data_IF_668379149024
#
_entry.id   IF_668379149024
#
_cell.length_a   1.000
_cell.length_b   1.000
_cell.length_c   1.000
_cell.angle_alpha   90.00
_cell.angle_beta   90.00
_cell.angle_gamma   90.00
#
_symmetry.space_group_name_H-M   'P 1'
#
loop_
_entity.id
_entity.type
_entity.pdbx_description
1 polymer ?
#
# COMPACT_ATOMS: atom_id res chain seq x y z
N UNK A 1 -25.08 -4.04 14.74
CA UNK A 1 -25.53 -6.16 14.51
C UNK A 1 -24.05 -6.85 14.05
N UNK A 2 -23.66 -7.32 15.42
CA UNK A 2 -21.54 -7.89 14.60
C UNK A 2 -22.73 -9.06 15.12
N UNK A 3 -23.07 -9.91 14.46
CA UNK A 3 -23.29 -11.01 14.75
C UNK A 3 -22.78 -12.71 13.53
N UNK A 4 -21.83 -12.50 13.52
CA UNK A 4 -21.27 -13.43 12.59
C UNK A 4 -19.50 -13.67 13.13
N UNK A 5 -19.18 -14.35 13.85
CA UNK A 5 -17.90 -15.27 14.01
C UNK A 5 -17.68 -16.21 14.98
N UNK A 6 -19.05 -17.30 15.71
CA UNK A 6 -18.75 -17.66 16.08
C UNK A 6 -18.78 -18.97 15.20
N UNK A 7 -16.86 -19.38 14.55
CA UNK A 7 -16.35 -20.10 13.92
C UNK A 7 -16.02 -21.50 15.23
N UNK A 8 -17.33 -22.49 14.96
CA UNK A 8 -16.88 -23.65 15.32
C UNK A 8 -15.92 -24.23 14.42
N UNK A 9 -14.95 -25.62 15.02
CA UNK A 9 -13.67 -26.07 14.32
C UNK A 9 -14.14 -26.86 13.19
N UNK A 10 -15.29 -27.15 13.57
CA UNK A 10 -16.11 -28.21 12.47
C UNK A 10 -17.09 -27.74 11.11
N UNK A 11 -16.96 -26.84 11.35
CA UNK A 11 -17.78 -25.71 10.01
C UNK A 11 -16.86 -26.31 8.54
N UNK A 12 -17.35 -26.48 7.67
CA UNK A 12 -16.46 -26.68 6.37
C UNK A 12 -16.02 -25.47 5.71
N UNK A 13 -14.50 -25.16 5.74
CA UNK A 13 -13.84 -24.26 5.58
C UNK A 13 -14.65 -23.32 4.50
N UNK A 14 -15.23 -22.30 4.74
CA UNK A 14 -15.50 -20.73 4.50
C UNK A 14 -15.69 -21.26 3.13
N UNK A 15 -16.31 -21.28 1.70
CA UNK A 15 -16.49 -20.88 0.65
C UNK A 15 -15.89 -19.68 0.55
N UNK A 16 -14.74 -20.12 -0.22
CA UNK A 16 -13.65 -18.92 -1.11
C UNK A 16 -14.49 -17.94 -1.82
N UNK A 17 -14.69 -16.70 -1.19
CA UNK A 17 -15.26 -15.45 -1.93
C UNK A 17 -14.93 -15.58 -3.07
N UNK A 18 -16.08 -16.24 -4.14
CA UNK A 18 -15.86 -15.47 -5.98
C UNK A 18 -16.33 -14.39 -5.95
N UNK A 19 -16.08 -13.77 -6.78
CA UNK A 19 -16.06 -12.52 -7.64
C UNK A 19 -16.26 -12.24 -8.79
N UNK A 20 -17.07 -11.63 -9.66
CA UNK A 20 -17.39 -11.65 -11.14
C UNK A 20 -16.51 -10.71 -11.49
N UNK A 21 -16.03 -9.09 -10.72
CA UNK A 21 -15.95 -8.02 -11.26
C UNK A 21 -15.42 -7.40 -10.13
N UNK A 22 -14.48 -6.50 -10.07
CA UNK A 22 -13.24 -5.89 -9.43
C UNK A 22 -13.60 -4.25 -9.64
N UNK A 23 -14.26 -3.53 -9.03
CA UNK A 23 -14.41 -2.05 -9.02
C UNK A 23 -12.94 -1.26 -8.28
N UNK A 24 -12.45 0.15 -9.13
CA UNK A 24 -11.97 1.01 -8.10
C UNK A 24 -12.39 1.97 -7.67
N UNK A 25 -12.36 2.75 -7.03
CA UNK A 25 -12.67 4.14 -6.65
C UNK A 25 -12.00 4.43 -5.58
N UNK A 26 -12.10 6.07 -5.55
CA UNK A 26 -11.02 6.76 -4.57
C UNK A 26 -11.46 6.38 -2.87
N UNK A 27 -10.59 6.66 -1.92
CA UNK A 27 -10.47 6.24 -0.21
C UNK A 27 -11.01 7.42 -0.43
N UNK A 28 -12.37 7.72 0.46
CA UNK A 28 -12.90 8.91 1.42
C UNK A 28 -11.99 8.61 2.63
N UNK A 29 -11.55 9.79 3.87
CA UNK A 29 -10.89 9.48 5.09
C UNK A 29 -11.51 8.71 6.01
N UNK A 30 -12.98 8.97 5.74
CA UNK A 30 -14.10 7.67 6.61
C UNK A 30 -13.98 6.36 6.39
N UNK A 31 -13.29 5.91 5.02
CA UNK A 31 -13.26 4.88 4.45
C UNK A 31 -11.78 3.91 4.77
N UNK A 32 -10.92 5.10 4.52
CA UNK A 32 -9.61 4.41 5.47
C UNK A 32 -9.47 4.25 6.65
N UNK A 33 -10.41 5.01 7.35
CA UNK A 33 -10.42 5.06 9.00
C UNK A 33 -11.33 3.41 9.14
N UNK A 34 -12.25 3.07 7.86
CA UNK A 34 -12.95 1.84 8.39
C UNK A 34 -12.29 0.87 8.06
N UNK A 35 -11.04 0.57 7.14
CA UNK A 35 -10.53 -0.32 7.21
C UNK A 35 -9.30 -0.52 8.44
N UNK A 36 -9.19 0.71 8.61
CA UNK A 36 -8.35 0.84 10.40
C UNK A 36 -8.24 -0.17 11.55
N UNK A 37 -7.35 -0.70 11.86
CA UNK A 37 -7.70 -1.32 13.04
C UNK A 37 -6.88 -0.47 14.69
N UNK A 38 -6.14 0.89 14.32
CA UNK A 38 -5.98 1.93 14.98
C UNK A 38 -5.29 3.00 14.13
N UNK A 39 -4.55 3.78 15.29
CA UNK A 39 -3.92 4.61 14.91
C UNK A 39 -2.05 4.44 15.47
N UNK A 40 -1.48 4.56 14.52
CA UNK A 40 0.22 4.61 14.94
C UNK A 40 0.81 6.26 15.06
N UNK A 41 0.82 6.06 16.31
CA UNK A 41 1.49 7.34 17.16
C UNK A 41 3.15 7.84 16.90
N UNK A 42 3.66 6.47 17.05
CA UNK A 42 4.65 6.50 16.89
C UNK A 42 5.81 5.75 15.59
N UNK A 43 7.02 5.98 15.80
CA UNK A 43 7.71 5.87 14.62
C UNK A 43 8.67 4.21 15.16
N UNK A 44 8.71 4.04 16.57
CA UNK A 44 9.54 2.74 17.01
C UNK A 44 9.12 1.87 16.25
N UNK A 45 9.88 0.54 15.75
CA UNK A 45 9.42 -0.94 15.15
C UNK A 45 9.59 -1.82 16.13
N UNK A 46 10.44 -2.33 16.72
CA UNK A 46 10.91 -2.85 17.65
C UNK A 46 11.47 -2.97 19.15
N UNK A 47 11.45 -2.91 20.00
CA UNK A 47 12.38 -2.65 21.34
C UNK A 47 13.99 -3.60 21.02
N UNK A 48 14.88 -3.08 21.21
CA UNK A 48 16.15 -3.40 20.90
C UNK A 48 16.40 -4.45 21.87
N UNK A 49 15.99 -4.77 23.09
CA UNK A 49 16.45 -5.91 23.86
C UNK A 49 15.33 -6.70 23.67
N UNK A 50 14.63 -7.30 23.95
CA UNK A 50 13.56 -7.87 23.90
C UNK A 50 12.72 -8.14 22.44
N UNK A 51 12.99 -7.57 21.99
CA UNK A 51 12.69 -8.13 20.13
C UNK A 51 11.31 -7.90 20.50
N UNK A 52 10.37 -7.54 21.32
CA UNK A 52 9.04 -7.20 21.05
C UNK A 52 8.82 -6.12 20.63
N UNK A 53 7.36 -6.06 19.63
CA UNK A 53 6.84 -4.72 18.64
C UNK A 53 6.86 -3.50 20.03
N UNK A 54 6.87 -2.49 19.90
CA UNK A 54 6.84 -1.26 20.89
C UNK A 54 5.37 -0.87 20.55
N UNK A 55 5.13 -0.64 21.36
CA UNK A 55 3.19 -0.40 21.95
C UNK A 55 3.30 1.13 20.85
N UNK A 56 1.82 1.01 19.93
CA UNK A 56 1.39 2.33 18.99
C UNK A 56 2.57 2.50 17.92
N UNK A 57 3.70 1.72 17.79
CA UNK A 57 4.78 1.90 16.74
C UNK A 57 4.14 0.87 15.42
N UNK A 58 5.00 1.17 14.24
CA UNK A 58 4.90 0.70 13.25
C UNK A 58 4.43 -1.16 13.30
N UNK A 59 4.83 -1.16 14.20
CA UNK A 59 4.68 -3.51 14.16
C UNK A 59 3.69 -3.39 15.25
N UNK A 60 3.54 -2.74 16.18
CA UNK A 60 2.04 -3.05 17.72
C UNK A 60 0.94 -3.85 17.52
N UNK A 61 1.81 -5.17 18.01
CA UNK A 61 0.55 -6.12 18.48
C UNK A 61 -0.86 -5.88 18.58
N UNK A 62 -1.53 -4.95 18.84
CA UNK A 62 -2.79 -4.36 19.66
C UNK A 62 -3.23 -3.83 18.18
N UNK A 63 -2.53 -3.32 17.16
CA UNK A 63 -3.07 -2.58 15.92
C UNK A 63 -3.37 -4.02 14.94
N UNK A 64 -1.85 -4.53 15.11
CA UNK A 64 -1.68 -5.99 13.90
C UNK A 64 -2.31 -7.03 13.90
N UNK A 65 -2.41 -7.61 15.40
CA UNK A 65 -2.67 -8.68 15.67
C UNK A 65 -1.16 -9.37 16.33
N UNK A 66 -1.57 -10.77 16.72
CA UNK A 66 -0.32 -11.12 17.49
C UNK A 66 0.88 -12.04 16.90
N UNK A 67 2.03 -12.00 17.19
CA UNK A 67 3.19 -12.67 16.76
C UNK A 67 3.24 -14.20 16.69
N UNK A 68 2.54 -15.00 17.94
CA UNK A 68 2.44 -16.45 17.65
C UNK A 68 0.87 -16.75 18.02
N UNK A 69 0.72 -17.84 17.07
CA UNK A 69 -0.67 -17.61 17.04
C UNK A 69 -1.34 -18.53 18.10
N UNK A 70 -2.76 -17.92 18.64
CA UNK A 70 -3.54 -18.09 19.74
C UNK A 70 -2.68 -17.58 21.30
N UNK A 71 -1.83 -16.84 21.13
CA UNK A 71 -1.17 -15.64 22.43
C UNK A 71 -0.84 -14.97 21.60
N UNK A 72 -1.18 -13.83 23.51
CA UNK A 72 -0.97 -12.89 23.29
C UNK A 72 0.07 -11.98 23.90
N UNK A 73 0.57 -10.78 23.75
CA UNK A 73 2.06 -10.33 23.26
C UNK A 73 2.97 -10.52 25.03
N UNK A 74 2.15 -10.31 25.70
CA UNK A 74 2.13 -10.74 27.73
C UNK A 74 2.85 -11.93 27.79
N UNK A 75 1.89 -13.03 27.21
CA UNK A 75 1.88 -14.71 27.40
C UNK A 75 0.85 -14.54 28.69
N UNK A 76 -0.10 -13.72 29.09
CA UNK A 76 -1.01 -13.95 29.81
C UNK A 76 -2.07 -15.06 29.48
N UNK A 77 -2.72 -14.56 28.20
CA UNK A 77 -3.05 -15.87 27.74
C UNK A 77 -2.61 -16.65 26.48
N UNK A 78 -2.81 -17.88 26.70
CA UNK A 78 -2.43 -18.70 25.70
C UNK A 78 -3.16 -20.13 25.94
N UNK A 79 -2.89 -20.34 23.84
CA UNK A 79 -3.60 -21.65 23.68
C UNK A 79 -4.99 -21.07 23.31
N UNK A 80 -5.85 -22.27 22.30
CA UNK A 80 -6.84 -21.97 21.80
C UNK A 80 -8.44 -21.55 22.33
N UNK A 81 -7.91 -21.75 23.73
CA UNK A 81 -9.07 -21.78 24.34
C UNK A 81 -9.81 -20.42 24.88
N UNK A 82 -8.47 -19.20 24.59
CA UNK A 82 -8.44 -17.87 24.69
C UNK A 82 -8.95 -16.98 23.42
N UNK A 83 -8.97 -17.87 22.21
CA UNK A 83 -9.51 -17.41 21.33
C UNK A 83 -10.71 -16.30 21.06
N UNK A 84 -10.19 -15.08 20.46
CA UNK A 84 -11.12 -13.87 20.45
C UNK A 84 -11.61 -12.84 21.69
N UNK A 85 -10.24 -13.18 22.71
CA UNK A 85 -10.38 -12.44 24.03
C UNK A 85 -8.64 -11.81 23.55
N UNK A 86 -9.36 -10.36 24.29
CA UNK A 86 -8.25 -9.15 24.21
C UNK A 86 -8.07 -9.52 25.61
N UNK A 87 -6.20 -9.34 25.43
CA UNK A 87 -5.98 -9.34 26.74
C UNK A 87 -5.90 -7.88 27.80
N UNK A 88 -6.16 -7.53 28.88
CA UNK A 88 -6.25 -6.49 29.60
C UNK A 88 -5.17 -5.78 29.79
N UNK A 89 -4.17 -6.76 29.54
CA UNK A 89 -2.75 -5.94 30.10
C UNK A 89 -1.58 -5.75 29.22
N UNK A 90 -2.02 -6.00 27.60
CA UNK A 90 -1.32 -5.19 26.56
C UNK A 90 -2.30 -5.01 25.42
N UNK A 91 -3.57 -5.29 25.31
CA UNK A 91 -4.85 -5.41 24.26
C UNK A 91 -4.33 -5.83 23.17
N UNK A 92 -3.60 -7.13 23.09
CA UNK A 92 -3.73 -7.52 22.17
C UNK A 92 -4.85 -9.23 21.88
N UNK A 93 -5.16 -9.11 20.95
CA UNK A 93 -6.39 -10.16 20.39
C UNK A 93 -5.73 -11.38 20.44
N UNK A 94 -6.28 -12.50 20.87
CA UNK A 94 -5.62 -13.91 20.62
C UNK A 94 -6.72 -14.30 19.46
N UNK A 95 -5.45 -14.30 18.89
CA UNK A 95 -6.07 -15.11 17.23
C UNK A 95 -4.72 -15.95 16.53
N UNK A 96 -5.07 -16.04 15.15
CA UNK A 96 -3.46 -16.34 14.21
C UNK A 96 -3.28 -15.22 13.87
N UNK A 97 -1.69 -15.55 13.80
CA UNK A 97 -0.87 -14.76 13.40
C UNK A 97 -1.10 -13.91 11.89
N UNK A 98 -2.10 -14.99 11.17
CA UNK A 98 -2.02 -14.75 9.29
C UNK A 98 -2.44 -13.06 9.44
N UNK A 99 -3.79 -12.77 10.49
CA UNK A 99 -4.05 -11.41 10.75
C UNK A 99 -3.29 -10.66 10.38
N UNK A 100 -2.14 -10.80 11.15
CA UNK A 100 -0.74 -9.32 10.66
C UNK A 100 -0.06 -8.95 9.10
N UNK A 101 -1.00 -9.79 8.51
CA UNK A 101 -1.11 -9.85 6.97
C UNK A 101 -2.21 -9.18 5.97
N UNK A 102 -3.16 -8.71 7.11
CA UNK A 102 -4.64 -8.48 6.12
C UNK A 102 -4.93 -6.84 7.26
N UNK A 103 -4.32 -6.46 7.88
CA UNK A 103 -5.04 -5.73 9.00
C UNK A 103 -4.18 -4.59 8.53
N UNK A 104 -4.43 -3.63 8.47
CA UNK A 104 -4.13 -2.17 7.94
C UNK A 104 -4.25 -1.41 9.75
N UNK A 105 -3.16 -0.54 9.25
CA UNK A 105 -3.18 0.95 10.27
C UNK A 105 -3.35 1.86 9.65
N UNK A 106 -3.80 3.21 10.65
CA UNK A 106 -3.66 4.53 9.72
C UNK A 106 -2.51 5.58 10.58
N UNK A 107 -2.45 6.65 10.04
CA UNK A 107 -1.74 7.68 10.37
C UNK A 107 -2.93 8.84 10.14
N UNK A 108 -2.97 9.88 11.67
CA UNK A 108 -4.09 10.55 11.28
C UNK A 108 -2.98 11.92 11.10
N UNK A 109 -2.83 12.97 10.23
CA UNK A 109 -2.07 13.70 9.40
C UNK A 109 -2.06 15.12 10.29
N UNK A 110 -1.24 16.08 11.03
CA UNK A 110 -1.91 16.96 11.38
C UNK A 110 -1.79 18.53 10.72
N UNK A 111 -1.68 18.25 9.32
CA UNK A 111 -2.09 18.95 8.31
C UNK A 111 -2.37 18.35 6.92
N UNK A 112 -3.69 18.39 5.82
CA UNK A 112 -3.77 17.69 5.14
C UNK A 112 -2.84 17.87 4.12
N UNK A 113 -2.61 16.95 2.89
CA UNK A 113 -1.47 16.20 2.14
C UNK A 113 -1.61 16.03 0.87
N UNK A 114 -1.54 16.89 -0.08
CA UNK A 114 -1.78 16.51 -1.84
C UNK A 114 -1.58 15.20 -2.01
N UNK A 115 -2.28 14.40 -2.40
CA UNK A 115 -1.63 13.06 -3.09
C UNK A 115 -1.02 13.27 -4.36
N UNK A 116 0.46 13.14 -4.40
CA UNK A 116 1.58 13.05 -5.42
C UNK A 116 0.67 12.48 -6.65
N UNK A 117 -0.62 11.56 -6.83
CA UNK A 117 -0.97 10.48 -7.71
C UNK A 117 -1.61 11.76 -8.76
N UNK A 118 -2.03 12.83 -8.18
CA UNK A 118 -3.02 13.83 -8.49
C UNK A 118 -2.82 14.86 -8.88
N UNK A 119 -1.81 15.48 -8.21
CA UNK A 119 -0.90 16.71 -8.58
C UNK A 119 0.03 16.73 -10.11
N UNK A 120 0.89 15.46 -9.90
CA UNK A 120 2.28 15.68 -10.92
C UNK A 120 1.97 14.77 -12.06
N UNK A 121 0.68 13.90 -11.98
CA UNK A 121 0.22 12.79 -13.35
C UNK A 121 0.35 13.76 -14.23
N UNK A 122 0.60 13.74 -15.52
CA UNK A 122 -0.09 14.42 -16.86
C UNK A 122 -1.04 13.58 -17.04
N UNK A 123 -2.00 14.66 -17.66
CA UNK A 123 -2.81 15.59 -16.84
C UNK A 123 -2.80 15.52 -15.63
N UNK A 124 -2.33 17.13 -14.62
CA UNK A 124 -2.94 16.84 -13.55
C UNK A 124 -4.38 17.05 -13.07
N UNK A 125 -4.84 15.84 -12.44
CA UNK A 125 -6.65 15.55 -12.34
C UNK A 125 -6.28 17.56 -11.21
N UNK A 126 -5.93 17.53 -10.65
CA UNK A 126 -6.53 18.80 -9.65
C UNK A 126 -6.18 19.88 -10.14
N UNK A 127 -5.29 20.27 -11.57
CA UNK A 127 -5.08 21.74 -12.02
C UNK A 127 -6.00 21.63 -12.84
N UNK A 128 -6.77 20.59 -13.61
CA UNK A 128 -7.78 20.48 -14.71
C UNK A 128 -9.23 20.96 -13.63
N UNK A 129 -9.48 20.37 -12.49
CA UNK A 129 -10.67 20.45 -11.59
C UNK A 129 -10.40 22.20 -11.11
N UNK A 130 -9.41 22.47 -11.09
CA UNK A 130 -9.44 24.07 -10.43
C UNK A 130 -8.89 25.15 -11.43
N UNK A 131 -9.13 24.15 -12.67
CA UNK A 131 -8.11 25.61 -13.91
C UNK A 131 -7.17 25.87 -13.74
N UNK A 132 -6.39 25.70 -13.13
CA UNK A 132 -4.84 26.32 -12.81
C UNK A 132 -3.54 25.38 -13.41
N UNK A 133 -2.87 26.24 -13.65
CA UNK A 133 -1.89 25.52 -14.33
C UNK A 133 -0.86 24.89 -13.03
N UNK A 134 -0.04 23.76 -13.56
CA UNK A 134 0.50 22.99 -12.45
C UNK A 134 1.49 23.75 -11.73
N UNK A 135 2.46 24.62 -12.25
CA UNK A 135 3.58 25.56 -11.82
C UNK A 135 2.25 26.55 -10.49
N UNK A 136 1.40 26.90 -11.00
CA UNK A 136 0.80 27.97 -10.05
C UNK A 136 0.24 27.08 -8.67
N UNK A 137 -0.02 25.55 -8.69
CA UNK A 137 -0.60 24.77 -7.73
C UNK A 137 0.72 24.11 -6.72
N UNK A 138 1.98 24.13 -7.72
CA UNK A 138 3.20 23.98 -6.73
C UNK A 138 3.43 25.18 -6.11
N UNK A 139 3.45 26.18 -6.73
CA UNK A 139 3.77 27.61 -6.06
C UNK A 139 2.96 27.67 -4.38
N UNK A 140 1.45 27.09 -4.70
CA UNK A 140 0.62 27.16 -3.16
C UNK A 140 0.93 26.21 -2.31
N UNK A 141 0.69 24.81 -2.93
CA UNK A 141 1.13 23.92 -2.43
C UNK A 141 2.56 23.33 -1.60
N UNK A 142 3.66 24.40 -1.65
CA UNK A 142 4.86 24.71 -1.35
C UNK A 142 5.12 25.79 -0.47
N UNK A 143 4.18 26.46 -0.01
CA UNK A 143 4.34 27.58 0.92
C UNK A 143 4.79 29.08 0.01
N UNK A 144 4.77 28.96 -1.28
CA UNK A 144 5.40 30.17 -1.88
C UNK A 144 4.77 31.28 -1.85
N UNK A 145 4.00 30.94 -2.37
CA UNK A 145 2.46 31.95 -2.67
C UNK A 145 0.98 31.27 -2.37
N UNK A 146 0.17 32.96 -1.54
CA UNK A 146 -1.02 32.64 -1.03
C UNK A 146 -1.82 32.48 -2.26
N UNK A 147 -3.30 31.46 -2.19
CA UNK A 147 -4.60 31.90 -3.31
C UNK A 147 -5.36 32.82 -2.37
N UNK A 148 -6.34 33.22 -3.40
CA UNK A 148 -7.33 33.95 -2.80
C UNK A 148 -8.75 32.97 -3.12
N UNK A 149 -8.83 32.46 -1.84
CA UNK A 149 -10.53 31.71 -1.84
C UNK A 149 -11.89 31.97 -2.19
N UNK A 150 -12.11 33.15 -1.33
CA UNK A 150 -13.11 34.32 -1.12
C UNK A 150 -12.76 35.63 -1.42
N UNK A 151 -12.80 36.72 -2.29
CA UNK A 151 -12.67 37.86 -2.71
C UNK A 151 -13.19 38.91 -1.96
N UNK A 152 -14.51 38.32 -1.47
CA UNK A 152 -14.81 39.41 -0.87
C UNK A 152 -15.90 40.54 -1.66
N UNK A 153 -15.42 42.05 -0.88
CA UNK A 153 -15.95 42.84 -1.60
C UNK A 153 -14.79 43.73 -2.30
N UNK A 154 -13.66 42.88 -2.37
CA UNK A 154 -12.28 43.23 -2.76
C UNK A 154 -12.01 43.64 -3.86
N UNK A 155 -10.89 43.90 -4.59
CA UNK A 155 -10.75 44.27 -6.35
C UNK A 155 -9.94 43.14 -6.32
N UNK A 156 -9.88 42.17 -5.14
CA UNK A 156 -9.08 40.80 -5.35
C UNK A 156 -9.97 39.87 -6.04
N UNK A 157 -9.37 38.56 -7.31
CA UNK A 157 -9.89 37.70 -8.08
C UNK A 157 -9.92 36.47 -7.25
N UNK A 158 -11.40 35.68 -7.62
CA UNK A 158 -10.80 34.13 -7.03
C UNK A 158 -9.57 33.56 -7.86
N UNK A 159 -8.77 32.54 -7.15
CA UNK A 159 -7.42 32.07 -7.77
C UNK A 159 -6.50 32.59 -7.97
N UNK A 160 -6.29 34.28 -7.79
CA UNK A 160 -5.35 35.11 -7.89
C UNK A 160 -4.45 34.68 -6.46
N UNK A 161 -3.32 34.82 -7.66
CA UNK A 161 -2.13 34.14 -6.35
C UNK A 161 -1.17 35.85 -5.72
N UNK A 162 -1.26 35.47 -4.48
CA UNK A 162 -0.34 36.74 -3.90
C UNK A 162 0.75 36.34 -3.52
N UNK A 163 1.72 36.84 -3.81
CA UNK A 163 3.20 36.81 -2.92
C UNK A 163 3.10 37.32 -1.50
N UNK A 164 4.03 36.65 -0.54
CA UNK A 164 3.76 36.92 0.94
C UNK A 164 3.85 38.54 1.15
N UNK A 165 4.86 39.29 0.60
CA UNK A 165 4.53 41.10 0.64
C UNK A 165 2.91 41.28 -0.33
N UNK A 166 2.76 41.17 -1.45
CA UNK A 166 1.50 41.54 -1.95
C UNK A 166 0.15 41.28 -1.15
N UNK A 167 -0.02 40.24 -0.14
CA UNK A 167 -0.75 39.39 0.51
C UNK A 167 -1.01 40.50 2.03
N UNK A 168 0.14 41.12 2.64
CA UNK A 168 0.70 41.55 3.75
C UNK A 168 -0.10 43.10 3.18
N UNK A 169 -0.01 43.82 2.33
CA UNK A 169 -0.32 44.62 1.35
C UNK A 169 -1.74 45.20 1.42
N UNK A 170 -2.15 43.94 0.80
CA UNK A 170 -3.76 43.82 0.72
C UNK A 170 -4.20 43.82 1.82
N UNK A 171 -3.91 42.72 3.12
CA UNK A 171 -4.63 42.69 4.45
C UNK A 171 -4.55 44.14 4.77
N UNK A 172 -3.16 45.13 4.79
CA UNK A 172 -3.29 46.33 4.91
C UNK A 172 -4.45 47.59 4.42
N UNK A 173 -4.39 46.92 3.48
CA UNK A 173 -5.41 48.07 2.71
C UNK A 173 -7.01 47.14 2.79
N UNK A 174 -7.57 46.06 2.50
CA UNK A 174 -8.92 45.85 2.80
C UNK A 174 -8.88 45.41 4.16
N UNK A 175 -8.68 45.46 4.59
CA UNK A 175 -8.59 44.90 6.17
C UNK A 175 -8.42 43.08 6.39
N UNK A 176 -7.73 42.66 7.61
CA UNK A 176 -8.07 40.72 7.72
C UNK A 176 -9.10 39.79 7.36
N UNK A 177 -10.55 41.15 7.55
CA UNK A 177 -11.44 40.26 7.41
C UNK A 177 -12.30 39.99 5.80
N UNK A 178 -11.58 40.73 5.60
CA UNK A 178 -12.02 41.60 4.05
C UNK A 178 -12.03 40.71 2.85
N UNK A 179 -11.06 39.80 2.74
CA UNK A 179 -11.00 38.22 1.65
C UNK A 179 -10.35 37.29 2.70
N UNK A 180 -10.64 36.07 2.08
CA UNK A 180 -9.78 35.10 2.63
C UNK A 180 -9.04 34.43 1.51
N UNK A 181 -7.68 34.68 1.75
CA UNK A 181 -6.51 33.98 1.09
C UNK A 181 -5.89 32.93 1.85
N UNK A 182 -5.97 31.63 1.41
CA UNK A 182 -4.88 30.58 2.42
C UNK A 182 -3.69 29.91 1.47
N UNK A 183 -2.75 29.51 2.41
CA UNK A 183 -1.92 28.68 1.51
C UNK A 183 -1.66 27.03 1.79
N UNK A 184 -1.15 26.18 1.05
CA UNK A 184 -0.72 25.33 0.97
C UNK A 184 -1.49 23.72 0.53
N UNK A 185 -1.68 22.54 1.29
CA UNK A 185 -2.48 22.45 0.97
C UNK A 185 -4.29 22.05 1.00
N UNK A 186 -4.34 22.71 2.50
CA UNK A 186 -5.39 23.23 3.26
C UNK A 186 -6.26 24.13 1.94
N UNK A 187 -5.23 25.33 1.60
CA UNK A 187 -6.01 26.21 0.40
C UNK A 187 -6.90 25.04 -0.70
N UNK A 188 -6.17 24.13 -1.16
CA UNK A 188 -6.31 23.31 -2.41
C UNK A 188 -7.55 22.72 -1.94
N UNK A 189 -7.70 22.15 -1.30
CA UNK A 189 -8.80 21.30 -0.24
C UNK A 189 -9.53 21.78 0.09
N UNK A 190 -10.15 23.12 0.05
CA UNK A 190 -11.23 24.17 0.43
C UNK A 190 -11.60 24.52 -0.61
N UNK A 191 -10.73 24.65 -1.72
CA UNK A 191 -11.20 25.04 -2.77
C UNK A 191 -11.64 24.38 -3.64
N UNK A 192 -11.28 22.67 -3.90
CA UNK A 192 -11.77 21.48 -4.13
C UNK A 192 -13.75 21.30 -3.63
N UNK A 193 -13.49 21.34 -2.19
CA UNK A 193 -14.72 21.31 -1.29
C UNK A 193 -15.84 22.61 -1.33
N UNK A 194 -15.21 23.52 -2.32
CA UNK A 194 -15.56 24.26 -2.98
C UNK A 194 -16.86 24.19 -3.80
N UNK A 195 -15.80 23.49 -5.00
CA UNK A 195 -16.81 23.26 -6.41
C UNK A 195 -17.94 22.39 -5.98
N UNK A 196 -18.90 22.64 -6.79
CA UNK A 196 -20.48 22.53 -7.21
C UNK A 196 -20.16 21.94 -8.74
N UNK A 197 -19.91 20.61 -8.78
CA UNK A 197 -19.89 19.42 -9.48
C UNK A 197 -20.93 19.78 -10.69
N UNK A 198 -22.10 20.04 -10.32
CA UNK A 198 -23.49 20.02 -11.33
C UNK A 198 -23.51 21.36 -12.14
N UNK A 199 -23.40 22.64 -11.09
CA UNK A 199 -23.18 23.31 -12.05
C UNK A 199 -21.95 23.95 -12.66
N UNK A 200 -20.48 23.50 -12.71
CA UNK A 200 -19.66 23.47 -13.12
C UNK A 200 -19.69 22.56 -14.66
N UNK A 201 -20.17 21.59 -14.76
CA UNK A 201 -20.81 20.43 -15.88
C UNK A 201 -21.70 21.22 -16.96
N UNK A 202 -23.19 22.21 -16.33
CA UNK A 202 -23.49 22.96 -16.94
C UNK A 202 -22.74 24.19 -17.50
N UNK A 203 -22.34 24.64 -16.97
CA UNK A 203 -21.31 25.90 -17.22
C UNK A 203 -20.45 25.72 -18.43
N UNK A 204 -19.94 24.26 -18.04
CA UNK A 204 -18.66 24.10 -19.36
C UNK A 204 -18.66 23.49 -20.38
N UNK A 205 -20.57 23.11 -20.23
CA UNK A 205 -21.67 22.84 -21.47
C UNK A 205 -21.50 23.71 -22.26
N UNK A 206 -22.26 24.77 -21.50
CA UNK A 206 -22.56 26.27 -22.35
C UNK A 206 -21.36 27.09 -22.64
N UNK A 207 -20.10 26.98 -22.09
CA UNK A 207 -18.91 27.08 -22.80
C UNK A 207 -18.43 26.55 -23.93
N UNK A 208 -18.63 25.29 -23.92
CA UNK A 208 -18.24 24.43 -25.44
C UNK A 208 -19.14 25.09 -26.67
N UNK A 209 -20.00 25.34 -26.23
CA UNK A 209 -21.35 25.71 -27.48
C UNK A 209 -20.60 26.96 -27.85
N UNK A 210 -20.01 27.97 -27.16
CA UNK A 210 -20.04 29.19 -27.10
C UNK A 210 -18.46 29.22 -27.87
N UNK A 211 -17.70 27.84 -27.68
CA UNK A 211 -15.88 28.13 -27.88
C UNK A 211 -15.94 28.28 -29.29
N UNK A 212 -15.14 29.32 -29.73
CA UNK A 212 -14.54 29.28 -31.04
C UNK A 212 -12.96 28.73 -31.22
N UNK A 213 -12.32 28.22 -32.05
CA UNK A 213 -11.33 27.96 -32.32
C UNK A 213 -10.57 26.46 -31.65
N UNK A 214 -9.51 26.58 -32.22
CA UNK A 214 -9.03 24.76 -32.08
C UNK A 214 -8.70 24.21 -30.12
N UNK A 215 -8.24 25.65 -29.79
CA UNK A 215 -7.72 24.77 -28.25
C UNK A 215 -8.15 25.07 -26.98
N UNK A 216 -9.32 26.35 -27.22
CA UNK A 216 -10.06 26.22 -26.21
C UNK A 216 -11.51 24.87 -25.92
N UNK A 217 -12.06 24.70 -27.43
CA UNK A 217 -12.87 23.63 -26.92
C UNK A 217 -12.14 22.52 -25.98
N UNK A 218 -10.99 22.12 -26.50
CA UNK A 218 -10.22 20.90 -26.43
C UNK A 218 -10.08 21.17 -24.89
N UNK A 219 -9.65 22.31 -23.69
CA UNK A 219 -9.45 22.15 -22.60
C UNK A 219 -10.72 22.22 -21.95
N UNK A 220 -11.71 22.55 -22.57
CA UNK A 220 -13.13 22.58 -21.65
C UNK A 220 -13.67 21.08 -21.92
N UNK A 221 -13.18 20.33 -22.72
CA UNK A 221 -13.51 19.03 -23.25
C UNK A 221 -12.69 18.16 -22.61
N UNK A 222 -11.85 18.24 -21.86
CA UNK A 222 -11.04 17.46 -20.97
C UNK A 222 -11.15 17.86 -19.25
N UNK A 223 -11.54 18.78 -18.90
CA UNK A 223 -11.97 19.58 -17.80
C UNK A 223 -13.60 18.85 -17.60
N UNK A 224 -14.81 19.11 -18.38
CA UNK A 224 -15.76 18.90 -18.37
C UNK A 224 -15.91 16.70 -18.32
N UNK A 225 -14.79 16.49 -18.98
CA UNK A 225 -14.92 14.64 -19.11
C UNK A 225 -14.44 14.33 -17.11
N UNK A 226 -13.62 15.56 -16.59
CA UNK A 226 -13.43 14.84 -15.28
C UNK A 226 -14.26 15.25 -14.33
N UNK A 227 -15.00 16.69 -14.76
CA UNK A 227 -16.26 16.73 -13.89
C UNK A 227 -17.10 15.77 -13.98
N UNK A 228 -17.57 15.12 -14.85
CA UNK A 228 -18.62 14.01 -15.46
C UNK A 228 -18.08 12.82 -14.57
N UNK A 229 -16.86 12.62 -14.75
CA UNK A 229 -16.33 11.27 -14.31
C UNK A 229 -16.74 11.33 -12.69
N UNK A 230 -16.27 12.53 -11.90
CA UNK A 230 -16.54 12.76 -10.59
C UNK A 230 -18.31 12.45 -10.51
N UNK A 231 -18.87 13.34 -10.85
CA UNK A 231 -20.69 12.81 -11.09
C UNK A 231 -20.79 11.68 -11.25
N UNK A 232 -21.11 10.69 -11.91
CA UNK A 232 -20.97 9.45 -11.94
C UNK A 232 -20.33 8.56 -10.91
N UNK A 233 -19.54 9.13 -10.79
CA UNK A 233 -18.43 8.26 -9.57
C UNK A 233 -19.01 8.52 -7.99
N UNK A 234 -19.78 9.42 -8.19
CA UNK A 234 -20.34 9.84 -6.35
C UNK A 234 -18.79 10.10 -5.45
N UNK A 235 -17.74 10.33 -6.03
CA UNK A 235 -16.55 10.21 -5.79
C UNK A 235 -16.89 11.77 -5.43
N UNK A 236 -15.92 12.70 -3.87
CA UNK A 236 -15.90 14.01 -4.38
C UNK A 236 -14.43 14.41 -4.66
N UNK A 237 -14.27 15.45 -4.74
CA UNK A 237 -12.42 16.24 -5.16
C UNK A 237 -11.69 16.03 -4.36
N UNK A 238 -12.22 16.82 -3.30
CA UNK A 238 -11.22 16.57 -2.35
C UNK A 238 -10.69 15.60 -1.20
N UNK A 239 -11.08 14.51 -1.41
CA UNK A 239 -10.49 13.41 -1.58
C UNK A 239 -9.59 13.45 -1.71
N UNK A 240 -9.05 13.63 -2.88
CA UNK A 240 -7.22 13.88 -4.11
C UNK A 240 -6.41 14.14 -3.09
N UNK A 241 -6.72 15.52 -1.87
CA UNK A 241 -6.23 15.68 -0.49
C UNK A 241 -6.42 14.72 0.89
N UNK A 242 -4.84 13.88 1.55
CA UNK A 242 -5.19 13.36 2.04
C UNK A 242 -5.10 13.69 3.73
N UNK A 243 -5.98 13.39 4.58
CA UNK A 243 -6.79 13.78 5.38
C UNK A 243 -6.14 12.48 6.93
N UNK A 244 -5.99 11.37 6.36
CA UNK A 244 -5.99 10.06 6.89
C UNK A 244 -4.83 9.49 5.88
N UNK A 245 -3.76 8.73 6.66
CA UNK A 245 -2.76 7.69 5.72
C UNK A 245 -3.08 6.39 6.15
N UNK A 246 -3.42 5.70 4.95
CA UNK A 246 -3.28 4.23 5.48
C UNK A 246 -2.21 3.31 5.65
N UNK A 247 -1.45 2.64 6.58
CA UNK A 247 -0.40 2.35 6.86
C UNK A 247 -0.49 0.30 6.39
N UNK A 248 0.31 0.30 5.83
CA UNK A 248 0.00 -0.97 5.59
C UNK A 248 0.47 -2.83 6.40
N UNK A 249 0.14 -3.33 6.34
CA UNK A 249 0.38 -4.57 7.33
C UNK A 249 1.96 -4.68 7.49
N UNK A 250 2.47 -5.36 8.26
CA UNK A 250 3.64 -5.08 9.18
C UNK A 250 4.43 -6.44 7.94
N UNK A 251 3.14 -7.54 8.05
CA UNK A 251 4.21 -8.87 7.24
C UNK A 251 4.37 -8.72 5.90
N UNK A 252 3.97 -7.38 4.99
CA UNK A 252 4.40 -6.94 3.59
C UNK A 252 5.10 -6.03 3.71
N UNK A 253 6.07 -5.63 5.03
CA UNK A 253 7.05 -4.61 4.94
C UNK A 253 8.13 -5.13 6.57
N UNK A 254 8.80 -6.43 6.33
CA UNK A 254 9.32 -7.50 6.93
C UNK A 254 10.40 -6.69 7.92
N UNK A 255 10.77 -6.87 9.13
CA UNK A 255 11.92 -6.55 9.77
C UNK A 255 12.61 -8.11 10.12
N UNK A 256 13.22 -8.21 9.07
CA UNK A 256 13.70 -9.82 9.49
C UNK A 256 15.14 -10.08 10.38
N UNK A 257 15.33 -10.65 11.11
CA UNK A 257 16.64 -10.88 12.06
C UNK A 257 17.85 -11.56 10.82
N UNK A 258 19.05 -11.18 10.93
CA UNK A 258 20.14 -11.57 10.02
C UNK A 258 21.03 -12.04 11.21
N UNK A 259 21.71 -12.71 10.73
CA UNK A 259 23.12 -13.65 11.97
C UNK A 259 24.06 -12.08 11.95
N UNK A 260 24.75 -12.34 13.41
CA UNK A 260 24.96 -11.26 14.36
C UNK A 260 23.89 -10.25 14.63
N UNK A 261 23.06 -9.90 14.82
CA UNK A 261 22.01 -9.07 15.78
C UNK A 261 21.66 -8.36 14.48
N UNK A 262 21.88 -8.14 13.10
CA UNK A 262 21.54 -7.23 12.79
C UNK A 262 19.93 -7.56 11.77
N UNK A 263 19.21 -6.22 11.47
CA UNK A 263 18.06 -6.15 11.02
C UNK A 263 17.97 -6.05 9.33
N UNK A 264 17.73 -6.97 8.02
CA UNK A 264 17.06 -6.38 7.36
C UNK A 264 15.52 -5.28 7.40
N UNK A 265 15.66 -4.30 6.83
CA UNK A 265 14.48 -3.78 6.67
C UNK A 265 13.85 -2.98 5.75
N UNK A 266 12.68 -3.16 5.55
CA UNK A 266 11.88 -2.92 4.34
C UNK A 266 12.18 -1.44 4.10
N UNK A 267 12.41 -0.93 3.12
CA UNK A 267 12.72 0.44 2.49
C UNK A 267 11.34 1.58 2.93
N UNK A 268 10.56 0.58 3.56
CA UNK A 268 9.06 1.05 3.47
C UNK A 268 9.15 1.52 4.90
N UNK A 269 9.43 1.23 5.95
CA UNK A 269 9.66 1.63 7.34
C UNK A 269 10.45 2.60 7.83
N UNK A 270 11.14 2.98 6.36
CA UNK A 270 11.92 3.96 6.71
C UNK A 270 11.36 5.76 6.48
N UNK A 271 10.60 5.28 5.34
CA UNK A 271 9.84 5.97 4.73
C UNK A 271 8.50 6.74 5.44
N UNK A 272 7.55 5.68 5.97
CA UNK A 272 6.81 5.54 6.76
C UNK A 272 7.61 6.60 8.35
N UNK A 273 8.70 5.72 8.78
CA UNK A 273 9.40 6.43 10.20
C UNK A 273 9.54 8.38 10.16
N UNK A 274 9.84 8.44 8.39
CA UNK A 274 10.03 9.95 8.51
C UNK A 274 8.38 10.49 8.48
N UNK A 275 7.80 10.10 7.37
CA UNK A 275 6.23 10.71 7.89
C UNK A 275 5.46 11.33 9.33
N UNK A 276 5.76 9.85 10.42
CA UNK A 276 4.94 9.76 11.11
C UNK A 276 6.20 10.81 12.26
N UNK A 277 7.75 10.60 12.16
CA UNK A 277 8.71 11.96 12.66
C UNK A 277 7.78 13.46 12.94
N UNK A 278 8.00 13.44 11.36
CA UNK A 278 7.58 15.06 10.72
C UNK A 278 6.60 15.73 10.97
N UNK A 279 5.13 14.43 11.03
CA UNK A 279 3.65 14.30 11.74
C UNK A 279 3.71 15.10 13.14
N UNK A 280 4.24 14.00 14.12
CA UNK A 280 4.62 14.51 15.40
C UNK A 280 5.35 15.90 15.98
N UNK A 281 6.33 16.10 14.73
CA UNK A 281 7.00 17.20 15.23
C UNK A 281 6.26 18.54 14.92
N UNK A 282 5.17 18.17 13.59
CA UNK A 282 3.64 19.08 13.36
C UNK A 282 2.99 19.60 14.28
N UNK A 283 2.49 18.42 14.62
CA UNK A 283 1.57 18.48 15.81
C UNK A 283 1.90 19.44 17.31
N UNK A 284 3.56 18.87 17.80
CA UNK A 284 3.87 19.57 18.68
C UNK A 284 4.11 20.84 18.54
N UNK A 285 4.40 21.62 17.40
CA UNK A 285 4.53 22.57 17.05
C UNK A 285 3.42 23.74 16.80
N UNK A 286 2.35 23.04 16.11
CA UNK A 286 0.96 23.15 16.90
C UNK A 286 0.39 23.87 17.64
N UNK A 287 0.47 22.86 19.12
CA UNK A 287 0.33 22.90 20.20
C UNK A 287 1.11 23.71 21.04
N UNK A 288 2.39 24.23 20.58
CA UNK A 288 3.07 25.25 20.99
C UNK A 288 3.05 26.60 20.81
N UNK A 289 2.24 27.26 19.64
CA UNK A 289 2.11 27.94 19.11
C UNK A 289 3.02 28.60 17.87
N UNK A 290 4.16 27.70 17.96
CA UNK A 290 5.10 28.16 16.63
C UNK A 290 5.48 29.45 16.33
N UNK A 291 6.18 30.18 15.71
CA UNK A 291 5.89 31.21 14.65
C UNK A 291 5.63 30.47 13.24
N UNK A 292 5.02 31.22 12.66
CA UNK A 292 4.05 30.34 11.12
C UNK A 292 5.41 30.12 10.34
N UNK A 293 6.41 30.93 9.86
CA UNK A 293 7.90 30.33 9.52
C UNK A 293 8.26 29.08 9.56
N UNK A 294 7.92 28.50 11.02
CA UNK A 294 8.50 26.96 11.17
C UNK A 294 7.85 26.32 11.12
N UNK A 295 6.12 26.75 11.12
CA UNK A 295 4.99 25.66 11.16
C UNK A 295 4.95 25.32 9.45
N UNK A 296 4.92 26.02 8.86
CA UNK A 296 4.74 26.39 7.11
C UNK A 296 6.07 25.13 6.65
N UNK A 297 7.22 25.58 7.11
CA UNK A 297 8.24 24.90 6.50
C UNK A 297 7.87 22.97 6.98
N UNK A 298 7.63 22.84 8.07
CA UNK A 298 7.23 21.40 8.51
C UNK A 298 6.54 21.01 7.81
N UNK A 299 5.02 21.87 7.58
CA UNK A 299 4.25 21.51 6.77
C UNK A 299 4.49 20.71 5.10
N UNK A 300 5.72 21.46 4.54
CA UNK A 300 6.12 21.28 3.31
C UNK A 300 6.98 20.05 3.77
N UNK A 301 7.78 20.23 4.66
CA UNK A 301 8.28 18.38 4.90
C UNK A 301 7.47 17.24 5.01
N UNK A 302 6.59 17.70 5.70
CA UNK A 302 5.46 16.68 5.79
C UNK A 302 4.76 16.21 4.46
N UNK A 303 4.70 17.28 3.22
CA UNK A 303 4.08 16.92 2.32
C UNK A 303 5.35 16.50 1.31
N UNK A 304 6.34 16.27 1.45
CA UNK A 304 7.73 15.83 0.74
C UNK A 304 8.01 14.75 1.49
N UNK A 305 7.36 14.12 2.78
CA UNK A 305 7.66 13.28 3.62
C UNK A 305 6.67 11.61 2.91
N UNK A 306 5.97 12.65 2.23
CA UNK A 306 4.78 11.65 2.14
C UNK A 306 4.63 11.22 0.54
N UNK A 307 4.92 12.55 -0.31
CA UNK A 307 5.04 12.49 -1.62
C UNK A 307 5.94 11.25 -1.67
N UNK A 308 7.48 11.15 -1.60
CA UNK A 308 8.18 9.94 -1.24
C UNK A 308 7.81 9.09 -0.69
N UNK A 309 7.19 8.46 -0.02
CA UNK A 309 6.06 7.42 0.39
C UNK A 309 5.30 6.80 -1.00
N UNK A 310 4.63 7.34 -1.43
CA UNK A 310 4.07 7.39 -2.49
C UNK A 310 4.84 6.79 -3.92
N UNK A 311 5.85 8.09 -4.27
CA UNK A 311 6.75 7.59 -5.12
C UNK A 311 7.60 8.85 -5.27
N UNK A 312 9.02 8.01 -4.67
CA UNK A 312 10.02 9.13 -4.26
C UNK A 312 11.26 9.48 -5.17
N UNK A 313 10.29 8.85 -6.86
CA UNK A 313 11.08 9.56 -7.56
C UNK A 313 10.36 10.85 -8.21
N UNK A 314 8.97 11.36 -8.02
CA UNK A 314 8.22 11.86 -8.95
C UNK A 314 8.84 13.38 -8.75
N UNK A 315 9.38 13.86 -7.46
CA UNK A 315 9.47 14.97 -7.24
C UNK A 315 11.27 15.41 -6.80
N UNK A 316 11.55 16.24 -7.91
CA UNK A 316 13.05 16.76 -6.75
C UNK A 316 14.09 15.74 -6.47
N UNK A 317 14.65 15.46 -5.58
CA UNK A 317 15.61 15.13 -5.08
C UNK A 317 15.43 12.91 -4.59
N UNK A 318 16.02 12.39 -5.10
CA UNK A 318 15.21 11.27 -4.82
C UNK A 318 16.09 10.97 -3.26
N UNK A 319 15.36 10.52 -2.29
CA UNK A 319 15.49 10.29 -0.92
C UNK A 319 16.13 9.02 -0.78
N UNK A 320 17.50 8.66 -0.89
CA UNK A 320 18.69 8.00 -0.58
C UNK A 320 18.24 7.28 1.03
N UNK A 321 18.45 5.87 1.21
CA UNK A 321 18.80 5.42 2.51
C UNK A 321 20.80 5.29 2.96
N UNK A 322 21.00 4.57 3.73
CA UNK A 322 22.19 4.61 4.15
C UNK A 322 23.12 4.14 3.40
N UNK A 323 23.24 3.14 2.11
CA UNK A 323 23.90 2.55 1.32
C UNK A 323 23.60 3.92 -0.14
N UNK A 324 23.35 4.81 0.22
CA UNK A 324 23.07 5.97 -0.84
C UNK A 324 22.12 5.50 -1.44
N UNK A 325 21.56 4.59 -2.09
CA UNK A 325 20.74 3.74 -3.06
C UNK A 325 19.50 4.27 -3.13
N UNK A 326 18.28 4.79 -3.78
CA UNK A 326 17.23 5.11 -3.85
C UNK A 326 16.25 4.22 -2.86
N UNK A 327 15.32 4.77 -1.90
CA UNK A 327 14.51 4.11 -1.18
C UNK A 327 13.38 3.62 -2.61
N UNK A 328 12.97 2.56 -2.36
CA UNK A 328 11.65 1.73 -3.01
C UNK A 328 10.60 2.53 -2.44
N UNK A 329 9.58 2.92 -3.08
CA UNK A 329 8.29 3.86 -2.56
C UNK A 329 7.27 2.68 -2.78
N UNK A 330 5.58 2.92 -2.41
CA UNK A 330 5.08 1.94 -2.98
C UNK A 330 4.36 1.61 -4.01
N UNK A 331 4.78 2.97 -5.06
CA UNK A 331 4.59 2.60 -6.56
C UNK A 331 5.79 1.98 -6.90
N UNK A 332 6.82 2.02 -6.96
CA UNK A 332 8.45 1.59 -7.49
C UNK A 332 7.37 -0.15 -7.11
N UNK A 333 7.56 -0.61 -5.67
CA UNK A 333 6.62 -1.89 -5.53
C UNK A 333 5.94 -2.55 -6.60
N UNK A 334 4.99 -1.92 -7.11
CA UNK A 334 4.12 -1.94 -7.91
C UNK A 334 4.15 -2.05 -9.50
N UNK A 335 5.18 -1.01 -9.79
CA UNK A 335 5.69 -1.09 -11.30
C UNK A 335 7.19 -1.51 -11.68
N UNK A 336 7.31 -1.44 -12.66
CA UNK A 336 8.68 -1.98 -13.27
C UNK A 336 9.03 -3.49 -13.76
N UNK A 337 9.66 -4.05 -14.19
CA UNK A 337 10.41 -5.43 -14.32
C UNK A 337 10.43 -6.13 -12.99
N UNK A 338 10.79 -5.51 -11.83
CA UNK A 338 10.96 -6.34 -10.41
C UNK A 338 9.69 -6.10 -9.71
N UNK A 339 8.70 -5.50 -10.37
CA UNK A 339 7.52 -5.07 -9.94
C UNK A 339 6.75 -6.49 -8.97
N UNK A 340 5.66 -5.97 -8.60
CA UNK A 340 4.60 -7.20 -8.54
C UNK A 340 3.74 -7.76 -9.30
N UNK A 341 3.03 -6.84 -10.65
CA UNK A 341 2.55 -7.49 -11.88
C UNK A 341 3.45 -8.20 -12.05
N UNK A 342 4.84 -7.66 -13.01
CA UNK A 342 5.61 -8.65 -13.72
C UNK A 342 6.30 -9.61 -13.28
N UNK A 343 6.75 -9.34 -11.90
CA UNK A 343 7.67 -10.50 -11.19
C UNK A 343 6.82 -11.94 -10.81
N UNK A 344 5.68 -11.08 -9.88
CA UNK A 344 5.34 -11.95 -8.83
C UNK A 344 3.59 -12.74 -9.33
N UNK A 345 2.89 -11.77 -9.82
CA UNK A 345 1.51 -11.99 -10.86
C UNK A 345 1.89 -13.17 -11.70
N UNK A 346 2.60 -12.55 -12.95
CA UNK A 346 2.97 -13.76 -14.14
C UNK A 346 3.91 -14.27 -14.16
N UNK A 347 4.82 -13.98 -12.99
CA UNK A 347 6.05 -14.89 -12.83
C UNK A 347 5.74 -15.81 -11.30
N UNK A 348 4.99 -16.90 -11.35
CA UNK A 348 5.16 -17.54 -10.17
C UNK A 348 6.11 -18.93 -10.22
N UNK A 349 7.16 -18.85 -9.14
CA UNK A 349 7.83 -20.10 -8.33
C UNK A 349 6.55 -21.52 -8.34
N UNK A 350 6.94 -22.05 -9.22
CA UNK A 350 5.91 -23.41 -8.81
C UNK A 350 7.19 -24.63 -8.11
N UNK A 351 6.37 -25.32 -7.29
CA UNK A 351 6.56 -26.11 -7.06
C UNK A 351 6.82 -27.51 -7.62
N UNK A 352 7.35 -28.93 -7.48
CA UNK A 352 7.18 -29.85 -8.51
C UNK A 352 8.06 -29.54 -10.08
N UNK A 353 9.12 -28.81 -9.97
CA UNK A 353 9.53 -28.31 -10.75
C UNK A 353 11.26 -28.77 -10.78
N UNK A 354 12.04 -28.99 -11.96
CA UNK A 354 13.57 -29.75 -11.91
C UNK A 354 13.99 -29.28 -13.17
N UNK A 355 15.85 -28.83 -12.90
CA UNK A 355 16.19 -28.30 -14.17
C UNK A 355 17.19 -28.94 -14.19
N UNK A 356 17.73 -29.60 -15.09
CA UNK A 356 18.76 -30.49 -15.70
C UNK A 356 19.34 -30.32 -16.91
N UNK A 357 20.67 -30.24 -17.51
CA UNK A 357 21.77 -30.49 -18.77
C UNK A 357 20.70 -31.87 -19.54
N UNK A 358 20.57 -31.21 -20.82
CA UNK A 358 20.24 -32.01 -21.66
C UNK A 358 20.95 -32.76 -22.44
N UNK A 359 21.03 -33.88 -22.78
CA UNK A 359 21.39 -34.93 -23.57
C UNK A 359 20.67 -35.59 -24.47
N UNK A 360 21.46 -35.99 -26.23
CA UNK A 360 21.18 -36.82 -26.60
C UNK A 360 20.79 -37.95 -26.24
N UNK A 361 19.26 -38.53 -26.82
CA UNK A 361 18.89 -39.73 -26.19
C UNK A 361 18.23 -40.65 -27.69
N UNK A 362 19.24 -40.78 -28.25
CA UNK A 362 18.68 -41.13 -29.94
C UNK A 362 17.64 -42.72 -30.00
N UNK A 363 18.10 -43.44 -28.70
CA UNK A 363 17.03 -44.77 -28.49
C UNK A 363 15.44 -44.27 -28.36
N UNK A 364 14.96 -43.21 -28.25
CA UNK A 364 13.86 -42.71 -27.16
C UNK A 364 12.69 -42.74 -28.29
N UNK A 365 11.73 -42.70 -28.05
CA UNK A 365 10.43 -42.59 -29.30
C UNK A 365 10.36 -40.80 -29.23
N UNK A 366 9.69 -40.43 -29.90
CA UNK A 366 8.83 -38.85 -30.41
C UNK A 366 8.20 -38.98 -28.58
N UNK A 367 7.43 -39.25 -28.28
CA UNK A 367 6.51 -38.92 -26.92
C UNK A 367 7.62 -39.47 -25.50
N UNK A 368 9.02 -39.43 -25.82
CA UNK A 368 9.88 -40.23 -24.53
C UNK A 368 10.89 -39.18 -24.46
N UNK A 369 10.90 -39.29 -22.57
CA UNK A 369 12.16 -38.71 -22.83
C UNK A 369 13.12 -39.23 -21.28
N UNK A 370 13.84 -38.94 -21.35
CA UNK A 370 15.03 -39.30 -20.10
C UNK A 370 14.65 -38.57 -19.04
N UNK A 371 14.42 -39.05 -17.90
CA UNK A 371 14.52 -38.36 -16.61
C UNK A 371 15.32 -38.85 -15.81
N UNK A 372 16.62 -38.12 -15.00
CA UNK A 372 17.14 -38.58 -13.89
C UNK A 372 16.59 -39.11 -12.43
N UNK A 373 16.84 -40.47 -12.31
CA UNK A 373 15.90 -41.19 -11.47
C UNK A 373 16.17 -40.22 -9.87
N UNK A 374 17.11 -39.63 -9.61
CA UNK A 374 17.09 -38.76 -8.38
C UNK A 374 16.43 -37.38 -8.67
N UNK A 375 15.87 -36.80 -9.73
CA UNK A 375 15.09 -35.54 -10.33
C UNK A 375 13.44 -36.51 -9.97
N UNK A 376 13.29 -37.43 -10.59
CA UNK A 376 12.48 -38.38 -10.32
C UNK A 376 11.92 -38.24 -9.10
N UNK A 377 12.34 -38.79 -8.49
CA UNK A 377 12.13 -39.61 -6.81
C UNK A 377 12.05 -38.08 -6.23
N UNK A 378 12.38 -37.03 -6.64
CA UNK A 378 11.80 -35.54 -5.71
C UNK A 378 10.77 -35.61 -6.33
N UNK A 379 10.62 -35.13 -7.64
CA UNK A 379 9.34 -34.34 -8.02
C UNK A 379 8.20 -35.64 -7.93
N UNK A 380 8.15 -37.06 -7.80
CA UNK A 380 6.93 -37.67 -7.77
C UNK A 380 7.27 -38.10 -5.75
N UNK A 381 7.78 -37.29 -4.78
CA UNK A 381 7.62 -37.67 -3.94
C UNK A 381 6.19 -38.35 -3.02
N UNK A 382 5.25 -37.26 -3.18
CA UNK A 382 4.16 -36.84 -2.90
C UNK A 382 3.27 -38.28 -3.32
N UNK A 383 3.65 -38.76 -4.09
CA UNK A 383 2.79 -40.11 -5.27
C UNK A 383 3.55 -41.02 -4.62
N UNK A 384 4.78 -41.44 -4.07
CA UNK A 384 5.50 -42.79 -4.06
C UNK A 384 5.13 -43.18 -2.68
N UNK A 385 5.03 -41.80 -1.36
CA UNK A 385 4.30 -41.82 -0.10
C UNK A 385 3.28 -42.87 0.16
N UNK A 386 2.01 -41.81 -0.94
CA UNK A 386 0.90 -42.40 -1.17
C UNK A 386 0.77 -44.10 -1.68
N UNK A 387 1.61 -44.67 -2.77
CA UNK A 387 1.81 -45.72 -2.73
C UNK A 387 2.38 -46.83 -2.24
N UNK A 388 3.38 -46.30 -1.27
CA UNK A 388 4.27 -46.97 -0.32
C UNK A 388 2.63 -47.28 0.76
N UNK A 389 1.98 -46.52 1.73
CA UNK A 389 0.92 -46.66 2.52
C UNK A 389 0.17 -47.25 1.67
N UNK A 390 -0.34 -46.98 0.52
CA UNK A 390 -1.44 -48.28 -0.37
C UNK A 390 -1.17 -49.61 0.22
N UNK A 391 0.47 -49.81 -0.65
CA UNK A 391 0.78 -51.02 -0.46
C UNK A 391 1.13 -52.16 1.07
N UNK A 392 0.73 -51.28 2.10
CA UNK A 392 1.09 -51.51 3.22
C UNK A 392 2.75 -51.63 4.14
N UNK A 393 3.50 -50.99 2.74
CA UNK A 393 5.36 -51.00 3.10
C UNK A 393 5.28 -50.13 4.07
N UNK A 394 4.57 -49.18 3.64
CA UNK A 394 4.47 -47.99 5.37
C UNK A 394 3.34 -47.87 5.97
N UNK A 395 3.41 -47.97 7.34
CA UNK A 395 2.10 -47.31 8.76
C UNK A 395 2.00 -45.99 8.27
N UNK A 396 3.09 -45.04 8.18
CA UNK A 396 3.00 -43.38 8.28
C UNK A 396 3.59 -42.70 7.15
N UNK A 397 3.08 -41.62 7.49
CA UNK A 397 3.95 -40.98 6.01
C UNK A 397 5.68 -40.30 6.45
N UNK A 398 5.86 -40.68 7.93
CA UNK A 398 7.30 -40.28 8.89
C UNK A 398 8.29 -41.54 8.37
N UNK A 399 7.39 -42.88 8.27
CA UNK A 399 8.43 -44.28 7.97
C UNK A 399 8.68 -44.08 6.67
N UNK A 400 7.36 -43.93 5.60
CA UNK A 400 7.72 -43.56 4.11
C UNK A 400 9.00 -42.79 3.84
N UNK A 401 8.63 -41.45 4.48
CA UNK A 401 9.32 -40.36 4.11
C UNK A 401 11.30 -41.32 4.39
N UNK A 402 11.16 -41.85 5.48
CA UNK A 402 12.66 -42.36 5.98
C UNK A 402 12.89 -43.88 4.81
N UNK A 403 11.76 -44.50 4.27
CA UNK A 403 12.58 -44.97 3.56
C UNK A 403 12.65 -44.31 1.78
N UNK A 404 12.33 -43.68 1.54
CA UNK A 404 12.62 -42.99 0.08
C UNK A 404 14.30 -42.25 0.44
N UNK A 405 14.28 -41.47 1.54
CA UNK A 405 15.23 -40.91 2.40
C UNK A 405 16.59 -42.07 2.00
N UNK A 406 16.04 -43.40 2.44
CA UNK A 406 17.60 -44.81 2.11
C UNK A 406 17.59 -45.18 1.01
N UNK A 407 17.00 -44.44 -0.19
CA UNK A 407 16.87 -45.44 -1.27
C UNK A 407 16.98 -46.37 -1.32
N UNK A 408 15.62 -47.26 -0.85
CA UNK A 408 15.56 -48.74 -1.09
C UNK A 408 15.29 -49.26 -2.18
N UNK A 409 15.46 -50.53 -2.68
CA UNK A 409 14.70 -51.30 -3.47
C UNK A 409 13.43 -50.65 -3.97
N UNK A 410 12.33 -51.22 -3.02
CA UNK A 410 11.33 -51.09 -3.30
C UNK A 410 10.36 -49.40 -3.67
N UNK A 411 11.05 -48.53 -2.79
CA UNK A 411 10.56 -47.38 -3.90
C UNK A 411 10.87 -47.21 -5.18
N UNK A 412 12.03 -47.46 -5.78
CA UNK A 412 12.18 -47.56 -7.26
C UNK A 412 11.15 -48.22 -8.33
N UNK A 413 10.66 -50.11 -7.53
CA UNK A 413 9.29 -50.55 -8.11
C UNK A 413 8.46 -49.79 -8.45
N UNK A 414 7.95 -48.70 -7.18
CA UNK A 414 6.89 -47.98 -7.16
C UNK A 414 7.49 -46.67 -7.62
N UNK A 415 8.44 -46.16 -7.74
CA UNK A 415 8.36 -45.23 -8.79
C UNK A 415 8.47 -45.55 -10.30
N UNK A 416 8.75 -46.52 -11.01
CA UNK A 416 8.69 -46.93 -11.81
C UNK A 416 6.87 -47.02 -11.97
N UNK A 417 6.49 -48.05 -11.46
CA UNK A 417 4.61 -47.85 -11.36
C UNK A 417 4.23 -46.21 -11.52
N UNK A 418 4.54 -45.59 -11.00
CA UNK A 418 3.63 -44.19 -10.49
C UNK A 418 4.33 -43.27 -11.68
N UNK A 419 5.63 -43.54 -12.74
CA UNK A 419 5.84 -42.69 -13.65
C UNK A 419 5.36 -43.14 -14.90
N UNK A 420 4.80 -44.41 -15.50
CA UNK A 420 4.41 -45.28 -16.31
C UNK A 420 3.78 -44.51 -17.78
N UNK A 421 2.41 -43.92 -16.79
CA UNK A 421 1.70 -43.33 -17.73
C UNK A 421 1.61 -41.53 -17.13
N UNK A 422 2.81 -41.21 -16.46
CA UNK A 422 2.40 -39.83 -15.79
C UNK A 422 3.63 -38.52 -17.19
N UNK A 423 2.76 -38.04 -17.78
CA UNK A 423 3.35 -37.19 -18.65
C UNK A 423 4.04 -36.23 -17.30
N UNK A 424 5.08 -35.61 -18.22
CA UNK A 424 5.75 -34.54 -17.66
C UNK A 424 6.04 -33.21 -18.72
N UNK A 425 6.06 -31.95 -18.72
CA UNK A 425 6.26 -31.36 -19.13
C UNK A 425 7.78 -30.49 -19.22
N UNK A 426 7.82 -30.51 -20.76
CA UNK A 426 9.46 -29.64 -20.51
C UNK A 426 9.49 -28.59 -21.19
N UNK A 427 10.39 -27.65 -20.62
CA UNK A 427 10.70 -26.53 -20.70
C UNK A 427 11.97 -25.89 -21.36
N UNK A 428 11.71 -24.91 -22.46
CA UNK A 428 13.23 -24.11 -22.15
C UNK A 428 13.47 -22.53 -22.86
N UNK A 429 14.15 -22.14 -21.70
CA UNK A 429 14.25 -20.64 -22.01
C UNK A 429 14.84 -20.05 -23.25
N UNK A 430 14.37 -19.46 -23.54
CA UNK A 430 14.86 -18.84 -25.28
C UNK A 430 16.07 -18.49 -25.25
#
# INVERSE_FOLDING_TARGET
MNQELSTNPFNPVAPVKTFDEIKISLASPERILSWSFGEIKKPETINYRTFKPERDGLFCARIFGPIKDYECLCGKYKRMKYRGVVCEKCGVEVTLQKVRRERMGHIELASPVAHIWFLKSLPSRIGLMLDMTLRDLERVLYFENYVVIEPGLTDLTYQQQLTEEEYLDAQDQYGADAFTANIGAEAIREMLAAIDLETTAEQLRADLKEATGELKPKKIIKRLKIVESFLESGNRPEWMVLTVLPVIPPELRPLVPLDGGRFATSDLNDLYRRVINRNNRLKRLIELRAPDIIVRNEKRMLQEAVDALFDNGRRGRVITGTNKRPLKSLSDMLKGKQGRFRQNLLGKRVDFSGRSVIVTGPELKLHQCGLPKKMALELFKPFIYSRLEAKGLSSTVKQAKKLVEKERPEVWDILDEVIREHPVLLNRAP
#
